data_IF_514838451098
#
_entry.id   IF_514838451098
#
_cell.length_a   1.000
_cell.length_b   1.000
_cell.length_c   1.000
_cell.angle_alpha   90.00
_cell.angle_beta   90.00
_cell.angle_gamma   90.00
#
_symmetry.space_group_name_H-M   'P 1'
#
loop_
_entity.id
_entity.type
_entity.pdbx_description
1 polymer ?
#
# COMPACT_ATOMS: atom_id res chain seq x y z
N UNK A 1 7.85 -28.70 6.95
CA UNK A 1 7.51 -28.12 5.44
C UNK A 1 7.01 -28.34 4.42
N UNK A 2 6.90 -29.81 4.54
CA UNK A 2 6.09 -30.38 3.11
C UNK A 2 4.39 -30.12 3.81
N UNK A 3 3.90 -30.05 4.96
CA UNK A 3 1.97 -29.82 5.33
C UNK A 3 1.63 -28.39 4.56
N UNK A 4 2.59 -27.66 4.28
CA UNK A 4 1.27 -26.29 3.72
C UNK A 4 1.30 -26.61 2.26
N UNK A 5 1.78 -27.20 1.59
CA UNK A 5 1.70 -27.92 0.50
C UNK A 5 0.64 -29.22 0.55
N UNK A 6 0.91 -29.81 1.35
CA UNK A 6 -0.63 -30.88 1.53
C UNK A 6 -1.63 -30.79 2.01
N UNK A 7 -2.10 -29.62 2.15
CA UNK A 7 -3.61 -28.94 2.12
C UNK A 7 -4.22 -29.47 1.08
N UNK A 8 -4.84 -30.85 0.61
CA UNK A 8 -5.75 -31.25 0.00
C UNK A 8 -5.83 -30.48 -1.32
N UNK A 9 -5.53 -29.84 -2.37
CA UNK A 9 -5.79 -28.97 -3.25
C UNK A 9 -5.65 -27.60 -2.84
N UNK A 10 -6.16 -27.29 -1.41
CA UNK A 10 -6.33 -25.88 -0.87
C UNK A 10 -5.52 -24.82 -0.98
N UNK A 11 -3.91 -25.64 -1.11
CA UNK A 11 -3.25 -24.44 -0.79
C UNK A 11 -3.00 -23.30 -2.06
N UNK A 12 -3.05 -23.10 -3.15
CA UNK A 12 -3.67 -22.38 -4.10
C UNK A 12 -4.34 -21.67 -4.31
N UNK A 13 -5.64 -21.77 -3.38
CA UNK A 13 -7.02 -20.83 -3.22
C UNK A 13 -6.24 -19.73 -1.84
N UNK A 14 -5.59 -20.44 -0.82
CA UNK A 14 -4.79 -20.07 0.05
C UNK A 14 -3.92 -18.45 -0.15
N UNK A 15 -3.10 -19.56 -1.30
CA UNK A 15 -1.89 -18.60 -1.95
C UNK A 15 -2.08 -17.24 -2.78
N UNK A 16 -3.46 -17.24 -3.61
CA UNK A 16 -4.24 -16.13 -4.37
C UNK A 16 -4.35 -15.62 -3.20
N UNK A 17 -5.56 -16.14 -2.64
CA UNK A 17 -5.85 -14.92 -1.25
C UNK A 17 -5.25 -14.06 -0.87
N UNK A 18 -3.65 -14.39 -0.65
CA UNK A 18 -2.98 -14.29 0.16
C UNK A 18 -2.15 -12.85 -0.60
N UNK A 19 -1.68 -13.17 -2.29
CA UNK A 19 -1.53 -12.87 -2.98
C UNK A 19 -2.42 -11.31 -3.34
N UNK A 20 -3.38 -11.16 -3.46
CA UNK A 20 -4.58 -10.59 -3.69
C UNK A 20 -4.46 -9.65 -2.54
N UNK A 21 -4.62 -10.18 -1.45
CA UNK A 21 -4.60 -9.19 -0.33
C UNK A 21 -3.24 -8.46 -0.24
N UNK A 22 -2.15 -8.67 -0.23
CA UNK A 22 -0.82 -8.07 -0.53
C UNK A 22 -0.57 -7.17 -1.67
N UNK A 23 -1.28 -7.63 -2.80
CA UNK A 23 -1.51 -6.42 -3.69
C UNK A 23 -2.37 -5.28 -3.30
N UNK A 24 -3.85 -5.23 -2.45
CA UNK A 24 -4.06 -4.35 -2.16
C UNK A 24 -4.08 -3.19 -1.16
N UNK A 25 -3.38 -4.17 -0.46
CA UNK A 25 -2.59 -3.54 1.29
C UNK A 25 -1.03 -2.84 0.06
N UNK A 26 -0.86 -3.39 -0.29
CA UNK A 26 0.60 -2.44 -1.13
C UNK A 26 0.51 -1.61 -2.27
N UNK A 27 -0.93 -1.49 -2.92
CA UNK A 27 -1.15 -0.66 -3.81
C UNK A 27 -1.98 0.44 -2.72
N UNK A 28 -2.76 0.31 -1.85
CA UNK A 28 -2.94 1.33 -0.81
C UNK A 28 -2.43 1.81 0.02
N UNK A 29 -1.08 1.21 0.30
CA UNK A 29 0.24 1.75 1.11
C UNK A 29 0.53 2.86 0.54
N UNK A 30 1.28 2.24 -0.89
CA UNK A 30 1.99 3.06 -2.25
C UNK A 30 0.68 4.60 -2.27
N UNK A 31 -0.36 4.37 -2.65
CA UNK A 31 -1.57 4.92 -2.60
C UNK A 31 -1.66 6.50 -1.60
N UNK A 32 -1.29 5.99 -0.29
CA UNK A 32 -1.52 6.95 0.74
C UNK A 32 0.25 7.84 1.01
N UNK A 33 1.13 6.55 0.77
CA UNK A 33 2.66 7.20 0.65
C UNK A 33 2.78 8.88 -0.22
N UNK A 34 2.45 8.14 -1.47
CA UNK A 34 2.36 9.37 -2.46
C UNK A 34 1.14 10.25 -2.16
N UNK A 35 -0.16 10.20 -1.52
CA UNK A 35 -1.30 11.24 -1.30
C UNK A 35 -0.24 11.89 -0.18
N UNK A 36 0.14 11.73 1.16
CA UNK A 36 1.31 12.37 1.91
C UNK A 36 1.71 13.23 1.43
N UNK A 37 3.11 12.79 0.78
CA UNK A 37 4.09 13.42 -0.25
C UNK A 37 3.25 14.59 -0.76
N UNK A 38 2.68 14.39 -1.72
CA UNK A 38 1.61 15.31 -2.44
C UNK A 38 0.66 16.82 -1.28
N UNK A 39 0.50 15.75 -0.10
CA UNK A 39 -0.21 16.97 0.69
C UNK A 39 0.85 17.94 1.80
N UNK A 40 1.92 17.42 1.73
CA UNK A 40 2.83 18.21 2.48
C UNK A 40 3.91 18.77 1.59
N UNK A 41 3.84 18.78 0.29
CA UNK A 41 4.70 20.19 -0.68
C UNK A 41 3.31 20.89 -0.99
N UNK A 42 1.87 20.42 -1.14
CA UNK A 42 1.15 21.71 -0.95
C UNK A 42 0.85 22.51 0.28
N UNK A 43 1.40 22.06 1.60
CA UNK A 43 0.88 22.99 2.57
C UNK A 43 2.22 23.42 3.06
N UNK A 44 3.63 22.81 2.64
CA UNK A 44 5.13 24.01 2.34
C UNK A 44 5.14 25.45 1.34
N UNK A 45 4.11 24.41 -0.09
CA UNK A 45 3.96 26.15 -0.74
C UNK A 45 3.22 27.06 -0.14
N UNK A 46 2.15 26.87 0.39
CA UNK A 46 0.96 27.75 1.24
C UNK A 46 1.54 28.39 2.16
N UNK A 47 2.77 27.89 3.62
CA UNK A 47 3.41 27.99 4.29
C UNK A 47 4.43 29.61 3.63
N UNK A 48 4.98 29.00 2.30
CA UNK A 48 5.81 29.99 1.87
C UNK A 48 5.48 31.42 1.48
N UNK A 49 4.22 31.09 0.54
CA UNK A 49 3.40 32.23 0.03
C UNK A 49 3.09 32.96 1.03
N UNK A 50 2.24 32.72 2.51
CA UNK A 50 1.73 33.56 3.65
C UNK A 50 2.92 33.68 4.28
N UNK A 51 4.23 33.36 3.90
CA UNK A 51 5.26 34.23 4.69
C UNK A 51 6.29 35.30 3.94
N UNK A 52 5.91 35.19 2.80
CA UNK A 52 5.91 36.46 1.51
C UNK A 52 5.06 37.49 0.87
N UNK A 53 3.78 37.25 1.48
CA UNK A 53 2.86 38.39 1.83
C UNK A 53 3.26 39.38 2.54
#
# INVERSE_FOLDING_TARGET
MDNFFAMNGYGEYIWTAYGAVAFILGGLAFHLYNRARCIENKLAQLESDETKA
#
